data_IF_095810404586
#
_entry.id   IF_095810404586
#
_cell.length_a   1.000
_cell.length_b   1.000
_cell.length_c   1.000
_cell.angle_alpha   90.00
_cell.angle_beta   90.00
_cell.angle_gamma   90.00
#
_symmetry.space_group_name_H-M   'P 1'
#
loop_
_entity.id
_entity.type
_entity.pdbx_description
1 polymer ?
#
# COMPACT_ATOMS: atom_id res chain seq x y z
N UNK A 1 9.24 -5.87 11.20
CA UNK A 1 9.19 -6.69 12.15
C UNK A 1 8.10 -6.26 12.79
N UNK A 2 7.88 -5.07 13.88
CA UNK A 2 7.40 -5.25 14.82
C UNK A 2 5.58 -5.05 14.72
N UNK A 3 5.28 -4.34 13.38
CA UNK A 3 4.09 -3.87 13.10
C UNK A 3 2.87 -5.46 12.81
N UNK A 4 4.10 -6.28 12.43
CA UNK A 4 3.50 -8.14 12.33
C UNK A 4 3.13 -8.94 13.48
N UNK A 5 4.36 -8.21 14.41
CA UNK A 5 4.34 -8.79 15.90
C UNK A 5 2.36 -8.64 16.64
N UNK A 6 2.45 -7.08 16.44
CA UNK A 6 1.32 -6.87 16.87
C UNK A 6 0.06 -7.35 16.44
N UNK A 7 0.36 -7.84 15.13
CA UNK A 7 -1.04 -7.83 14.56
C UNK A 7 -1.56 -9.50 14.76
N UNK A 8 -0.02 -10.32 14.73
CA UNK A 8 -0.17 -11.87 14.20
C UNK A 8 -0.21 -12.06 16.11
N UNK A 9 0.50 -11.62 16.93
CA UNK A 9 0.29 -11.96 18.01
C UNK A 9 0.24 -11.09 19.47
N UNK A 10 -0.69 -10.22 18.91
CA UNK A 10 -1.26 -9.57 20.17
C UNK A 10 -0.93 -8.56 20.37
N UNK A 11 -1.70 -7.49 21.97
CA UNK A 11 -1.74 -6.46 22.22
C UNK A 11 -0.37 -5.80 23.14
N UNK A 12 0.81 -7.33 23.21
CA UNK A 12 1.73 -7.45 24.24
C UNK A 12 2.94 -6.10 23.05
N UNK A 13 2.78 -6.21 21.98
CA UNK A 13 4.22 -5.27 21.10
C UNK A 13 3.40 -4.15 20.93
N UNK A 14 2.16 -3.35 21.15
CA UNK A 14 1.88 -2.78 21.05
C UNK A 14 2.82 -1.32 21.31
N UNK A 15 3.33 -0.56 20.52
CA UNK A 15 3.86 1.33 20.91
C UNK A 15 3.75 1.91 20.08
N UNK A 16 3.76 3.30 20.94
CA UNK A 16 3.32 4.53 20.31
C UNK A 16 3.67 4.25 18.63
N UNK A 17 4.78 3.87 17.94
CA UNK A 17 5.01 3.79 16.78
C UNK A 17 3.76 2.29 16.03
N UNK A 18 3.78 1.45 16.68
CA UNK A 18 3.27 0.63 16.03
C UNK A 18 1.77 0.97 15.88
N UNK A 19 1.16 1.62 16.57
CA UNK A 19 -0.35 2.19 16.99
C UNK A 19 -0.73 2.92 15.75
N UNK A 20 0.67 3.85 15.63
CA UNK A 20 0.57 5.31 14.50
C UNK A 20 -0.48 4.53 13.15
N UNK A 21 0.74 3.24 12.54
CA UNK A 21 -0.03 2.56 11.67
C UNK A 21 -1.25 1.50 12.00
N UNK A 22 -1.25 0.46 13.14
CA UNK A 22 -2.28 -0.31 13.04
C UNK A 22 -3.50 -0.03 13.17
N UNK A 23 -3.70 1.59 14.02
CA UNK A 23 -5.02 2.24 13.98
C UNK A 23 -5.61 3.32 12.27
N UNK A 24 -4.23 3.12 11.50
CA UNK A 24 -5.47 3.43 10.12
C UNK A 24 -5.98 2.44 9.63
N UNK A 25 -6.49 2.78 9.05
CA UNK A 25 -7.81 1.83 8.13
C UNK A 25 -7.09 1.49 6.88
N UNK A 26 -6.19 1.87 6.68
CA UNK A 26 -5.15 2.19 5.62
C UNK A 26 -4.09 0.70 5.67
N UNK A 27 -3.84 0.60 6.95
CA UNK A 27 -3.15 -0.73 7.48
C UNK A 27 -3.77 -1.88 7.62
N UNK A 28 -5.24 -2.39 7.53
CA UNK A 28 -6.26 -2.89 7.91
C UNK A 28 -6.03 -3.69 7.00
N UNK A 29 -6.41 -4.79 7.06
CA UNK A 29 -6.59 -6.12 5.94
C UNK A 29 -7.52 -5.66 5.11
N UNK A 30 -7.45 -6.69 3.89
CA UNK A 30 -8.69 -5.82 2.74
C UNK A 30 -9.87 -5.69 3.36
N UNK A 31 -10.48 -5.02 3.02
CA UNK A 31 -11.80 -5.28 3.41
C UNK A 31 -12.87 -5.25 2.17
N UNK A 32 -14.07 -6.72 2.77
CA UNK A 32 -14.90 -7.64 1.77
C UNK A 32 -15.42 -6.78 0.16
N UNK A 33 -15.35 -5.71 0.76
CA UNK A 33 -15.96 -4.56 -0.50
C UNK A 33 -15.08 -4.65 -1.57
N UNK A 34 -13.50 -4.50 -1.10
CA UNK A 34 -12.28 -4.86 -2.03
C UNK A 34 -12.40 -6.25 -3.03
N UNK A 35 -12.52 -7.17 -2.37
CA UNK A 35 -12.64 -8.38 -2.74
C UNK A 35 -13.90 -8.50 -3.90
N UNK A 36 -14.92 -8.22 -3.25
CA UNK A 36 -16.12 -8.51 -3.86
C UNK A 36 -16.31 -7.14 -5.34
N UNK A 37 -15.67 -6.09 -5.61
CA UNK A 37 -15.06 -5.52 -6.81
C UNK A 37 -14.16 -6.07 -7.49
N UNK A 38 -13.02 -6.88 -7.15
CA UNK A 38 -11.85 -7.77 -7.69
C UNK A 38 -12.78 -8.48 -8.42
N UNK A 39 -13.74 -9.58 -7.55
CA UNK A 39 -14.31 -10.80 -8.54
C UNK A 39 -15.21 -10.38 -9.09
N UNK A 40 -16.23 -8.91 -8.94
CA UNK A 40 -17.01 -8.62 -10.02
C UNK A 40 -16.60 -8.44 -11.50
N UNK A 41 -15.10 -7.57 -11.12
CA UNK A 41 -14.48 -7.05 -12.49
C UNK A 41 -14.03 -8.46 -12.85
N UNK A 42 -13.94 -9.72 -12.58
CA UNK A 42 -13.03 -10.49 -13.25
C UNK A 42 -11.49 -10.92 -12.53
N UNK A 43 -11.08 -9.83 -12.26
CA UNK A 43 -10.14 -10.07 -11.96
C UNK A 43 -9.12 -10.68 -11.24
N UNK A 44 -9.93 -10.93 -10.06
CA UNK A 44 -9.74 -12.17 -9.23
C UNK A 44 -9.87 -13.60 -9.63
N UNK A 45 -10.97 -13.86 -10.29
CA UNK A 45 -11.50 -15.57 -10.65
C UNK A 45 -10.69 -15.69 -12.29
N UNK A 46 -10.29 -14.61 -12.90
CA UNK A 46 -9.44 -15.06 -14.07
C UNK A 46 -7.95 -14.96 -13.85
N UNK A 47 -7.42 -14.50 -12.99
CA UNK A 47 -5.92 -14.61 -12.26
C UNK A 47 -5.79 -15.65 -11.70
N UNK A 48 -6.73 -16.27 -10.89
CA UNK A 48 -6.67 -17.66 -9.99
C UNK A 48 -6.70 -18.65 -10.98
N UNK A 49 -7.53 -18.71 -12.51
CA UNK A 49 -7.86 -19.26 -13.39
C UNK A 49 -6.18 -19.22 -14.17
N UNK A 50 -5.54 -18.00 -14.42
CA UNK A 50 -4.16 -17.83 -15.35
C UNK A 50 -3.56 -18.55 -14.28
N UNK A 51 -3.27 -18.79 -12.58
CA UNK A 51 -1.96 -19.38 -12.17
C UNK A 51 -2.05 -21.00 -11.97
N UNK A 52 -3.57 -21.36 -11.87
CA UNK A 52 -3.91 -22.94 -11.65
C UNK A 52 -3.29 -23.43 -13.40
N UNK A 53 -3.82 -22.74 -14.02
CA UNK A 53 -3.27 -23.35 -15.21
C UNK A 53 -2.03 -23.37 -16.15
N UNK A 54 -1.26 -22.27 -14.94
CA UNK A 54 0.29 -21.98 -15.33
C UNK A 54 0.87 -22.98 -14.37
N UNK A 55 0.15 -23.43 -12.98
CA UNK A 55 0.93 -24.41 -12.37
C UNK A 55 0.75 -25.79 -12.53
N UNK A 56 -0.74 -26.54 -13.56
CA UNK A 56 -0.59 -27.54 -14.07
C UNK A 56 0.32 -27.63 -14.91
N UNK A 57 0.16 -27.04 -15.70
CA UNK A 57 1.44 -26.78 -17.26
C UNK A 57 2.19 -27.09 -17.34
N UNK A 58 3.21 -26.08 -16.57
CA UNK A 58 4.24 -25.73 -16.45
C UNK A 58 5.09 -26.29 -15.14
N UNK A 59 4.36 -26.05 -13.94
CA UNK A 59 5.39 -26.44 -12.60
C UNK A 59 4.97 -27.57 -12.50
N UNK A 60 3.93 -28.02 -12.61
CA UNK A 60 3.35 -30.00 -12.00
C UNK A 60 4.46 -30.72 -13.20
N UNK A 61 4.20 -30.63 -14.36
CA UNK A 61 5.49 -31.62 -15.12
C UNK A 61 7.09 -31.13 -14.55
N UNK A 62 7.29 -30.51 -14.08
CA UNK A 62 8.57 -30.16 -13.85
C UNK A 62 8.94 -30.65 -12.27
N UNK A 63 7.55 -30.61 -11.58
CA UNK A 63 7.88 -31.36 -10.24
C UNK A 63 7.79 -32.88 -10.52
N UNK A 64 7.42 -33.14 -11.14
CA UNK A 64 7.24 -35.01 -11.38
C UNK A 64 8.20 -35.33 -12.22
N UNK A 65 8.85 -34.39 -12.94
CA UNK A 65 10.36 -35.14 -13.43
C UNK A 65 11.72 -35.41 -12.77
N UNK A 66 10.94 -34.93 -11.35
CA UNK A 66 12.49 -35.25 -10.31
C UNK A 66 12.88 -36.67 -10.37
N UNK A 67 14.17 -37.23 -11.06
CA UNK A 67 14.75 -38.49 -10.81
C UNK A 67 15.07 -38.45 -9.37
N UNK A 68 14.71 -39.63 -8.46
CA UNK A 68 14.95 -40.30 -7.49
C UNK A 68 15.25 -41.66 -7.81
N UNK A 69 16.24 -42.22 -8.33
CA UNK A 69 17.35 -43.42 -8.28
C UNK A 69 18.64 -43.39 -7.66
N UNK A 70 18.86 -42.94 -6.72
CA UNK A 70 19.97 -43.36 -5.44
C UNK A 70 19.45 -45.07 -5.65
N UNK A 71 20.14 -46.16 -6.31
CA UNK A 71 20.37 -47.06 -5.87
C UNK A 71 22.00 -47.34 -6.36
N UNK A 72 23.30 -48.58 -5.24
CA UNK A 72 24.50 -48.48 -5.40
C UNK A 72 24.36 -49.71 -5.89
N UNK A 73 25.56 -50.69 -7.00
CA UNK A 73 26.30 -51.67 -6.55
C UNK A 73 27.47 -51.73 -8.02
N UNK A 74 28.51 -51.49 -7.37
CA UNK A 74 29.69 -52.00 -7.40
C UNK A 74 30.09 -53.01 -9.42
N UNK A 75 31.64 -52.44 -9.70
CA UNK A 75 32.44 -53.20 -10.46
C UNK A 75 32.70 -53.23 -12.03
N UNK A 76 32.69 -52.98 -13.15
CA UNK A 76 34.51 -53.31 -12.96
C UNK A 76 35.05 -52.84 -14.36
N UNK A 77 35.68 -52.31 -14.70
CA UNK A 77 36.89 -52.30 -15.35
C UNK A 77 36.23 -51.87 -17.05
N UNK A 78 36.80 -50.63 -17.87
CA UNK A 78 37.12 -50.35 -19.28
C UNK A 78 36.54 -48.81 -19.10
N UNK A 79 37.76 -48.25 -20.04
CA UNK A 79 38.16 -46.88 -20.79
C UNK A 79 37.96 -45.47 -19.78
N UNK A 80 39.03 -45.22 -19.43
CA UNK A 80 39.25 -43.61 -19.03
C UNK A 80 39.34 -42.61 -20.70
N UNK A 81 38.69 -42.31 -21.20
CA UNK A 81 38.62 -41.07 -22.33
C UNK A 81 37.17 -40.90 -22.41
N UNK A 82 35.94 -40.50 -21.33
CA UNK A 82 34.95 -39.63 -21.59
C UNK A 82 34.18 -39.27 -20.64
N UNK A 83 35.32 -38.63 -19.60
CA UNK A 83 34.66 -38.11 -18.63
C UNK A 83 34.75 -36.28 -18.11
N UNK A 84 35.20 -35.63 -19.37
CA UNK A 84 35.77 -34.53 -18.90
C UNK A 84 34.38 -33.04 -19.54
N UNK A 85 33.60 -34.00 -20.47
CA UNK A 85 32.68 -33.16 -21.81
C UNK A 85 31.26 -33.62 -20.78
N UNK A 86 30.90 -34.10 -19.51
CA UNK A 86 29.89 -34.05 -18.98
C UNK A 86 29.03 -32.78 -18.48
N UNK A 87 30.04 -32.32 -17.77
CA UNK A 87 30.25 -31.07 -16.93
C UNK A 87 29.32 -29.98 -17.12
N UNK A 88 28.79 -30.24 -18.56
CA UNK A 88 28.88 -28.60 -19.30
C UNK A 88 26.96 -28.82 -19.92
N UNK A 89 26.62 -30.10 -20.08
CA UNK A 89 25.35 -30.37 -20.40
C UNK A 89 23.86 -30.35 -19.34
N UNK A 90 23.96 -29.36 -18.57
CA UNK A 90 22.62 -28.88 -17.67
C UNK A 90 21.45 -29.16 -19.58
N UNK A 91 20.88 -30.37 -19.28
CA UNK A 91 20.23 -30.73 -20.28
C UNK A 91 19.61 -29.61 -21.12
N UNK A 92 20.33 -29.65 -22.28
CA UNK A 92 19.70 -28.27 -23.67
C UNK A 92 18.26 -28.30 -23.40
N UNK A 93 17.55 -29.42 -23.19
CA UNK A 93 15.55 -29.52 -23.66
C UNK A 93 14.72 -28.84 -22.58
N UNK A 94 15.78 -29.30 -21.49
CA UNK A 94 14.77 -28.69 -20.02
C UNK A 94 15.49 -27.07 -19.71
N UNK A 95 16.47 -27.06 -20.06
CA UNK A 95 16.88 -25.67 -20.35
C UNK A 95 15.85 -24.86 -21.40
N UNK A 96 15.79 -25.56 -22.69
CA UNK A 96 15.15 -24.73 -23.88
C UNK A 96 13.54 -24.66 -23.88
N UNK A 97 13.14 -26.12 -22.26
CA UNK A 97 11.68 -25.35 -21.69
C UNK A 97 11.42 -24.66 -20.95
N UNK A 98 12.35 -24.26 -19.95
CA UNK A 98 12.63 -23.55 -19.06
C UNK A 98 12.15 -21.69 -19.30
N UNK A 99 13.40 -21.57 -20.50
CA UNK A 99 13.69 -20.69 -21.27
C UNK A 99 12.35 -20.30 -21.87
N UNK A 100 11.51 -20.97 -22.39
CA UNK A 100 10.59 -21.12 -23.21
C UNK A 100 9.01 -20.33 -22.59
N UNK A 101 9.06 -21.03 -21.37
CA UNK A 101 8.20 -21.07 -20.53
C UNK A 101 8.35 -19.97 -19.27
N UNK A 102 9.58 -19.49 -19.22
CA UNK A 102 10.33 -18.46 -17.89
C UNK A 102 9.52 -17.20 -17.98
N UNK A 103 9.29 -16.60 -18.51
CA UNK A 103 8.41 -15.29 -18.17
C UNK A 103 6.76 -15.51 -17.63
N UNK A 104 6.12 -16.72 -17.92
CA UNK A 104 5.39 -17.55 -16.79
C UNK A 104 5.43 -17.52 -15.43
N UNK A 105 6.91 -18.31 -15.45
CA UNK A 105 7.38 -19.11 -14.24
C UNK A 105 7.53 -17.87 -13.39
N UNK A 106 8.46 -16.98 -14.12
CA UNK A 106 8.39 -15.48 -12.97
C UNK A 106 7.65 -14.70 -12.66
N UNK A 107 6.31 -14.54 -13.69
CA UNK A 107 4.83 -13.65 -12.92
C UNK A 107 4.47 -14.29 -11.67
N UNK A 108 4.90 -15.95 -12.16
CA UNK A 108 4.16 -16.76 -11.04
C UNK A 108 5.03 -16.33 -9.31
N UNK A 109 6.11 -16.56 -9.93
CA UNK A 109 7.41 -15.80 -8.84
C UNK A 109 6.82 -14.90 -8.28
N UNK A 110 6.68 -14.01 -8.91
CA UNK A 110 6.60 -13.03 -8.80
C UNK A 110 5.23 -12.33 -7.67
N UNK A 111 4.18 -13.12 -8.13
CA UNK A 111 3.20 -12.92 -7.17
C UNK A 111 3.12 -13.26 -6.59
N UNK A 112 3.51 -14.82 -6.20
CA UNK A 112 3.84 -15.00 -4.77
C UNK A 112 4.64 -14.23 -3.53
N UNK A 113 6.05 -13.90 -4.15
CA UNK A 113 6.72 -12.44 -3.61
C UNK A 113 6.21 -11.56 -3.09
N UNK A 114 5.35 -11.19 -4.24
CA UNK A 114 4.91 -9.81 -3.60
C UNK A 114 3.31 -10.18 -3.24
N UNK A 115 2.71 -11.30 -2.97
CA UNK A 115 1.29 -11.36 -2.35
C UNK A 115 2.39 -12.00 -0.80
N UNK A 116 3.03 -12.47 -0.54
CA UNK A 116 3.92 -12.40 1.22
C UNK A 116 4.18 -11.11 1.35
N UNK A 117 5.00 -9.95 0.51
CA UNK A 117 5.22 -9.25 1.01
C UNK A 117 4.44 -8.21 1.57
N UNK A 118 2.74 -8.48 0.48
CA UNK A 118 2.01 -7.83 0.69
C UNK A 118 0.94 -8.13 1.69
N UNK A 119 1.18 -9.65 2.20
CA UNK A 119 0.80 -9.70 3.69
C UNK A 119 1.64 -9.88 4.66
N UNK A 120 2.63 -9.41 4.74
CA UNK A 120 3.80 -9.07 5.16
C UNK A 120 3.84 -7.69 5.98
N UNK A 121 3.86 -7.11 4.95
CA UNK A 121 3.23 -4.96 5.27
C UNK A 121 2.07 -4.27 5.21
N UNK A 122 1.20 -5.47 5.39
CA UNK A 122 -0.64 -5.31 5.76
C UNK A 122 -0.87 -4.01 4.43
N UNK A 123 -0.35 -4.08 2.82
CA UNK A 123 -0.89 -3.20 2.05
C UNK A 123 -1.07 -4.14 1.05
N UNK A 124 -1.85 -5.06 1.29
CA UNK A 124 -2.72 -6.11 -0.01
C UNK A 124 -3.22 -5.35 -0.88
N UNK A 125 -3.59 -4.06 -0.92
CA UNK A 125 -4.44 -3.37 -1.84
C UNK A 125 -3.30 -2.84 -2.72
N UNK A 126 -1.84 -2.16 -2.54
CA UNK A 126 -0.78 -1.50 -3.31
C UNK A 126 -0.14 -2.18 -4.37
N UNK A 127 0.32 -3.68 -3.28
CA UNK A 127 1.13 -4.77 -4.15
C UNK A 127 0.25 -6.00 -4.66
N UNK A 128 -0.79 -6.30 -4.07
CA UNK A 128 -1.21 -7.71 -4.58
C UNK A 128 -2.08 -6.97 -6.11
N UNK A 129 -2.59 -6.49 -6.27
CA UNK A 129 -3.58 -5.93 -7.37
C UNK A 129 -2.85 -5.68 -8.28
N UNK A 130 -1.66 -5.11 -8.92
CA UNK A 130 -0.74 -5.39 -10.34
C UNK A 130 -0.61 -6.63 -10.80
N UNK A 131 0.13 -7.19 -9.68
CA UNK A 131 0.20 -8.48 -9.52
C UNK A 131 -0.48 -9.50 -10.61
N UNK A 132 -1.88 -9.51 -10.07
CA UNK A 132 -3.09 -9.78 -10.46
C UNK A 132 -3.57 -9.59 -11.99
N UNK A 133 -2.94 -8.66 -12.36
CA UNK A 133 -3.55 -8.27 -13.57
C UNK A 133 -2.30 -8.84 -14.27
N UNK A 134 -1.03 -8.50 -14.23
CA UNK A 134 0.09 -9.66 -14.26
C UNK A 134 0.04 -11.15 -14.48
N UNK A 135 -0.41 -11.58 -13.76
CA UNK A 135 -1.07 -12.84 -13.99
C UNK A 135 -2.09 -13.03 -15.14
N UNK A 136 -2.74 -12.04 -14.99
CA UNK A 136 -4.12 -12.84 -16.26
C UNK A 136 -3.58 -12.60 -17.45
N UNK A 137 -2.47 -11.61 -18.24
CA UNK A 137 -1.92 -11.78 -19.03
C UNK A 137 -1.23 -12.95 -19.50
N UNK A 138 -1.27 -14.37 -19.03
CA UNK A 138 -0.92 -15.50 -18.86
C UNK A 138 -1.99 -16.40 -19.75
N UNK A 139 -2.94 -15.85 -19.81
CA UNK A 139 -4.31 -16.46 -20.24
C UNK A 139 -4.51 -16.16 -21.75
N UNK A 140 -4.11 -14.50 -22.08
CA UNK A 140 -3.50 -14.29 -23.75
C UNK A 140 -2.56 -15.31 -24.06
N UNK A 141 -1.98 -15.97 -23.65
CA UNK A 141 -0.99 -17.11 -24.43
C UNK A 141 -1.37 -17.78 -25.57
N UNK A 142 -1.33 -17.53 -26.46
CA UNK A 142 -1.67 -18.82 -27.81
C UNK A 142 -1.21 -20.03 -27.39
N UNK A 143 -0.07 -20.15 -26.60
CA UNK A 143 0.88 -21.82 -26.18
C UNK A 143 -0.26 -22.47 -24.93
N UNK A 144 -0.49 -21.60 -24.00
CA UNK A 144 -1.00 -21.92 -22.78
C UNK A 144 -2.24 -22.61 -22.72
N UNK A 145 -3.02 -21.64 -23.48
CA UNK A 145 -4.58 -21.53 -23.29
C UNK A 145 -4.91 -21.56 -24.29
N UNK A 146 -4.23 -21.66 -25.78
CA UNK A 146 -4.69 -21.62 -27.48
C UNK A 146 -4.51 -23.10 -27.86
N UNK A 147 -3.23 -23.37 -27.51
CA UNK A 147 -2.29 -24.56 -28.07
C UNK A 147 -1.80 -25.93 -27.28
N UNK A 148 -2.28 -25.74 -26.54
CA UNK A 148 -2.32 -26.85 -25.24
C UNK A 148 -3.33 -28.29 -25.75
N UNK A 149 -2.77 -29.24 -26.61
CA UNK A 149 -3.62 -30.60 -26.71
C UNK A 149 -3.42 -31.17 -25.26
N UNK A 150 -2.91 -31.10 -24.58
CA UNK A 150 -3.01 -31.30 -22.79
C UNK A 150 -4.05 -30.86 -22.21
N UNK A 151 -4.28 -29.07 -22.11
CA UNK A 151 -4.92 -28.54 -21.17
C UNK A 151 -6.77 -29.20 -21.98
N UNK A 152 -6.78 -29.68 -23.19
CA UNK A 152 -7.86 -30.58 -23.73
C UNK A 152 -7.61 -31.76 -23.18
N UNK A 153 -7.33 -32.27 -22.68
CA UNK A 153 -6.84 -33.60 -22.43
C UNK A 153 -7.49 -33.98 -20.71
N UNK A 154 -7.42 -32.63 -20.17
CA UNK A 154 -7.75 -32.71 -18.58
C UNK A 154 -9.10 -31.99 -18.51
N UNK A 155 -9.74 -31.56 -19.68
CA UNK A 155 -10.97 -31.40 -20.20
C UNK A 155 -12.43 -32.30 -20.67
N UNK A 156 -10.98 -33.45 -21.13
CA UNK A 156 -11.97 -34.15 -22.15
C UNK A 156 -11.51 -35.67 -21.23
N UNK A 157 -11.46 -35.45 -20.36
CA UNK A 157 -11.58 -36.99 -19.17
C UNK A 157 -12.63 -37.61 -19.07
N UNK A 158 -13.48 -37.94 -20.33
CA UNK A 158 -14.80 -38.74 -20.33
C UNK A 158 -14.36 -40.09 -20.05
N UNK A 159 -14.86 -40.82 -18.75
CA UNK A 159 -14.36 -42.22 -18.09
C UNK A 159 -14.02 -42.97 -19.35
N UNK A 160 -13.08 -44.27 -19.16
CA UNK A 160 -12.83 -44.98 -20.57
C UNK A 160 -13.96 -46.01 -19.66
N UNK A 161 -15.32 -45.79 -21.21
CA UNK A 161 -16.48 -46.67 -20.76
C UNK A 161 -15.94 -48.25 -21.30
N UNK A 162 -15.73 -49.15 -20.22
CA UNK A 162 -15.35 -50.25 -20.55
C UNK A 162 -16.45 -50.51 -21.40
N UNK A 163 -16.41 -51.12 -22.65
CA UNK A 163 -16.98 -52.31 -23.57
C UNK A 163 -16.31 -52.26 -24.64
N UNK A 164 -15.70 -53.76 -24.49
CA UNK A 164 -15.46 -54.42 -25.64
C UNK A 164 -14.25 -54.39 -26.52
N UNK A 165 -13.35 -55.21 -26.08
CA UNK A 165 -12.10 -55.55 -26.73
C UNK A 165 -12.55 -56.69 -27.92
N UNK A 166 -12.10 -55.92 -29.29
CA UNK A 166 -12.34 -56.52 -30.56
C UNK A 166 -11.80 -55.98 -31.57
N UNK A 167 -10.58 -56.31 -31.68
CA UNK A 167 -10.05 -56.42 -33.61
C UNK A 167 -9.42 -55.67 -34.03
N UNK A 168 -7.72 -55.33 -33.84
CA UNK A 168 -7.07 -54.88 -35.41
C UNK A 168 -7.37 -54.09 -36.22
N UNK A 169 -7.07 -52.95 -36.80
CA UNK A 169 -6.44 -53.12 -37.81
C UNK A 169 -5.89 -51.30 -37.86
N UNK A 170 -5.09 -51.32 -38.69
CA UNK A 170 -4.16 -50.12 -39.41
C UNK A 170 -4.74 -49.23 -39.84
N UNK A 171 -5.07 -47.83 -39.02
CA UNK A 171 -5.45 -46.86 -39.89
C UNK A 171 -4.50 -45.62 -39.46
N UNK A 172 -3.86 -45.16 -40.49
CA UNK A 172 -2.86 -44.24 -40.33
C UNK A 172 -3.57 -42.78 -39.83
N UNK A 173 -3.07 -42.55 -38.66
CA UNK A 173 -4.17 -41.04 -37.68
C UNK A 173 -3.70 -39.83 -39.35
N UNK A 174 -4.49 -39.43 -39.95
CA UNK A 174 -4.71 -38.28 -40.46
C UNK A 174 -4.36 -36.66 -39.45
N UNK A 175 -3.41 -35.88 -39.81
CA UNK A 175 -3.04 -34.89 -38.71
C UNK A 175 -4.49 -33.87 -38.73
N UNK A 176 -5.74 -33.94 -39.20
CA UNK A 176 -6.71 -33.53 -38.98
C UNK A 176 -7.39 -33.72 -37.72
N UNK A 177 -7.68 -32.47 -36.69
CA UNK A 177 -8.68 -32.95 -35.53
C UNK A 177 -9.90 -33.67 -35.87
N UNK A 178 -10.33 -34.37 -35.39
CA UNK A 178 -11.76 -35.35 -35.23
C UNK A 178 -12.76 -34.14 -35.45
N UNK A 179 -13.97 -34.14 -35.79
CA UNK A 179 -14.74 -32.67 -35.85
C UNK A 179 -15.18 -32.52 -34.64
N UNK A 180 -15.54 -33.68 -33.50
CA UNK A 180 -15.95 -33.44 -31.87
C UNK A 180 -14.63 -32.64 -31.13
N UNK A 181 -13.55 -32.81 -31.60
CA UNK A 181 -12.36 -32.17 -31.13
C UNK A 181 -12.06 -30.49 -31.70
N UNK A 182 -12.68 -30.35 -32.95
CA UNK A 182 -12.76 -28.96 -33.59
C UNK A 182 -13.85 -28.18 -32.63
N UNK A 183 -15.35 -28.87 -32.17
CA UNK A 183 -15.98 -28.59 -31.46
C UNK A 183 -15.90 -28.18 -30.38
N UNK A 184 -15.13 -28.62 -29.53
CA UNK A 184 -14.72 -28.35 -28.08
C UNK A 184 -13.75 -27.52 -27.83
N UNK A 185 -12.94 -27.54 -29.09
CA UNK A 185 -11.87 -26.34 -29.42
C UNK A 185 -12.42 -24.83 -29.02
N UNK A 186 -14.13 -24.55 -30.20
CA UNK A 186 -14.81 -23.84 -30.25
C UNK A 186 -15.00 -23.35 -29.11
N UNK A 187 -16.15 -24.34 -28.30
CA UNK A 187 -16.79 -23.71 -27.21
C UNK A 187 -15.67 -23.18 -25.82
N UNK A 188 -14.45 -24.12 -25.53
CA UNK A 188 -13.79 -23.14 -24.89
C UNK A 188 -13.64 -21.93 -24.96
N UNK A 189 -12.90 -21.54 -26.20
CA UNK A 189 -12.81 -20.24 -26.70
C UNK A 189 -13.89 -19.19 -26.76
N UNK A 190 -14.79 -19.80 -27.53
CA UNK A 190 -16.10 -18.85 -26.86
C UNK A 190 -16.84 -18.75 -25.43
N UNK A 191 -16.23 -19.36 -24.58
CA UNK A 191 -16.39 -19.06 -23.06
C UNK A 191 -15.21 -18.15 -22.24
N UNK A 192 -14.27 -18.25 -23.38
CA UNK A 192 -13.29 -17.65 -22.77
C UNK A 192 -13.57 -16.15 -22.99
N UNK A 193 -14.13 -15.86 -25.08
CA UNK A 193 -14.47 -14.72 -25.31
C UNK A 193 -15.32 -14.20 -24.19
N UNK A 194 -16.10 -15.08 -24.18
CA UNK A 194 -17.79 -14.07 -23.59
C UNK A 194 -17.00 -13.60 -22.09
N UNK A 195 -16.17 -14.57 -21.50
CA UNK A 195 -15.59 -13.72 -19.98
C UNK A 195 -14.79 -12.62 -20.15
N UNK A 196 -14.03 -12.28 -21.47
CA UNK A 196 -13.78 -11.15 -21.29
C UNK A 196 -14.52 -9.79 -21.78
N UNK A 197 -15.27 -10.32 -22.49
CA UNK A 197 -16.44 -9.34 -23.11
C UNK A 197 -17.32 -8.99 -21.87
N UNK A 198 -17.67 -9.83 -20.86
CA UNK A 198 -18.51 -9.30 -19.45
C UNK A 198 -17.42 -8.33 -18.86
N UNK A 199 -16.34 -9.25 -18.25
CA UNK A 199 -15.19 -8.35 -17.59
C UNK A 199 -14.67 -7.08 -18.36
N UNK A 200 -14.89 -6.42 -19.53
CA UNK A 200 -14.39 -5.41 -20.10
C UNK A 200 -15.93 -4.56 -20.17
N UNK A 201 -17.12 -5.08 -20.24
CA UNK A 201 -18.34 -4.39 -20.03
C UNK A 201 -18.50 -3.76 -18.41
N UNK A 202 -18.14 -4.74 -17.48
CA UNK A 202 -17.70 -4.18 -15.97
C UNK A 202 -17.05 -3.14 -15.89
N UNK A 203 -15.87 -3.53 -16.59
CA UNK A 203 -14.96 -2.44 -16.42
C UNK A 203 -14.88 -0.60 -17.06
N UNK A 204 -15.44 -0.88 -18.37
CA UNK A 204 -15.92 0.12 -19.16
C UNK A 204 -16.90 1.05 -18.07
N UNK A 205 -18.15 0.47 -17.47
CA UNK A 205 -19.19 1.39 -16.79
C UNK A 205 -18.40 1.87 -15.50
N UNK A 206 -17.07 1.22 -14.80
CA UNK A 206 -16.94 1.85 -14.11
C UNK A 206 -15.38 2.87 -14.41
N UNK A 207 -15.06 2.90 -15.75
CA UNK A 207 -13.77 3.60 -16.70
C UNK A 207 -14.68 4.84 -16.54
N UNK A 208 -15.68 4.85 -17.31
CA UNK A 208 -17.00 6.10 -17.89
C UNK A 208 -17.22 6.63 -16.75
N UNK A 209 -17.76 5.95 -15.54
CA UNK A 209 -18.10 6.34 -14.21
C UNK A 209 -16.86 7.73 -13.90
N UNK A 210 -15.75 7.07 -13.69
CA UNK A 210 -14.57 7.54 -13.35
C UNK A 210 -14.30 8.95 -14.20
N UNK A 211 -14.24 8.61 -15.75
CA UNK A 211 -13.81 9.53 -16.42
C UNK A 211 -14.78 10.71 -16.56
N UNK A 212 -16.50 10.22 -15.93
CA UNK A 212 -17.64 11.01 -15.63
C UNK A 212 -17.38 12.48 -15.00
N UNK A 213 -16.26 11.81 -13.99
CA UNK A 213 -15.81 13.02 -12.57
C UNK A 213 -14.82 13.93 -13.39
N UNK A 214 -15.43 15.12 -14.01
CA UNK A 214 -14.89 16.29 -14.43
C UNK A 214 -15.13 17.12 -13.25
N UNK A 215 -14.06 17.41 -12.82
CA UNK A 215 -14.05 18.43 -12.14
C UNK A 215 -12.66 19.04 -10.81
N UNK A 216 -12.36 20.17 -10.90
CA UNK A 216 -11.21 20.73 -10.26
C UNK A 216 -10.97 20.00 -8.88
N UNK A 217 -9.65 20.03 -8.44
CA UNK A 217 -9.53 19.15 -7.27
C UNK A 217 -9.30 20.49 -6.18
N UNK A 218 -10.51 20.83 -5.28
CA UNK A 218 -10.99 21.83 -4.33
C UNK A 218 -10.52 21.22 -3.01
N UNK A 219 -9.96 22.02 -2.24
CA UNK A 219 -9.46 21.46 -1.04
C UNK A 219 -9.48 22.91 0.36
N UNK A 220 -10.72 23.72 0.05
CA UNK A 220 -11.10 25.23 0.41
C UNK A 220 -9.96 25.13 1.88
N UNK A 221 -9.78 24.01 2.35
CA UNK A 221 -9.24 24.19 4.01
C UNK A 221 -8.24 24.67 3.77
N UNK A 222 -7.59 23.63 3.24
CA UNK A 222 -5.89 23.52 2.41
C UNK A 222 -5.35 25.01 1.60
N UNK A 223 -6.46 25.56 0.62
CA UNK A 223 -6.46 26.53 -0.01
C UNK A 223 -6.64 28.17 0.96
N UNK A 224 -7.78 27.82 1.57
CA UNK A 224 -7.54 28.91 2.82
C UNK A 224 -6.34 29.16 3.47
N UNK A 225 -5.73 27.92 4.23
CA UNK A 225 -4.45 28.33 4.97
C UNK A 225 -3.19 28.31 4.07
N UNK A 226 -2.92 28.07 3.03
CA UNK A 226 -1.73 28.65 2.19
C UNK A 226 -2.11 30.20 1.75
N UNK A 227 -3.40 30.60 1.53
CA UNK A 227 -3.80 31.91 1.08
C UNK A 227 -3.35 32.74 2.64
N UNK A 228 -3.69 32.21 3.59
CA UNK A 228 -3.42 33.01 4.87
C UNK A 228 -1.79 32.72 5.12
N UNK A 229 -1.16 32.16 4.55
CA UNK A 229 0.22 31.30 5.41
C UNK A 229 0.91 32.71 4.19
N UNK A 230 0.68 32.55 3.44
CA UNK A 230 1.39 33.89 2.06
C UNK A 230 1.21 34.99 2.63
N UNK A 231 -0.30 35.48 2.99
CA UNK A 231 -0.24 37.02 3.72
C UNK A 231 0.47 37.01 5.11
N UNK A 232 1.03 36.37 5.47
CA UNK A 232 2.13 36.71 7.14
C UNK A 232 3.07 37.97 6.52
N UNK A 233 3.80 38.64 7.16
CA UNK A 233 4.64 39.82 6.98
C UNK A 233 5.58 38.94 6.82
N UNK A 234 6.67 39.63 6.25
CA UNK A 234 8.62 39.29 6.39
C UNK A 234 8.87 39.67 7.83
N UNK A 235 9.30 38.76 8.69
CA UNK A 235 9.98 39.03 9.93
C UNK A 235 11.14 39.38 10.26
N UNK A 236 10.94 40.91 11.47
CA UNK A 236 11.99 41.47 11.12
C UNK A 236 13.25 41.11 11.86
N UNK A 237 13.36 40.08 12.15
CA UNK A 237 14.62 39.14 12.73
C UNK A 237 14.93 38.17 11.97
N UNK A 238 14.75 38.53 10.43
CA UNK A 238 15.41 38.26 8.92
C UNK A 238 15.36 36.40 9.19
N UNK A 239 14.28 36.19 10.24
CA UNK A 239 14.50 34.13 10.24
C UNK A 239 13.31 33.92 9.64
N UNK A 240 13.27 33.08 8.99
CA UNK A 240 12.03 32.35 8.11
C UNK A 240 11.19 32.04 9.53
N UNK A 241 9.51 31.99 9.28
CA UNK A 241 8.33 31.78 10.10
C UNK A 241 8.02 29.90 10.10
N UNK A 242 8.50 29.57 11.14
CA UNK A 242 8.73 27.85 11.48
C UNK A 242 6.99 27.06 11.65
N UNK A 243 6.80 26.48 10.46
CA UNK A 243 5.76 25.84 10.78
C UNK A 243 6.18 24.61 11.36
N UNK A 244 4.86 23.98 12.44
CA UNK A 244 4.82 22.52 12.99
C UNK A 244 3.71 21.52 12.70
N UNK A 245 3.34 20.75 12.64
CA UNK A 245 2.01 19.84 12.49
C UNK A 245 1.95 18.72 11.85
N UNK A 246 0.86 17.84 11.42
CA UNK A 246 0.87 16.63 11.04
C UNK A 246 1.34 16.74 9.75
N UNK A 247 1.91 15.69 9.22
CA UNK A 247 2.88 15.12 7.81
C UNK A 247 2.10 15.76 6.91
N UNK A 248 1.33 15.15 6.26
CA UNK A 248 0.66 15.92 5.45
C UNK A 248 0.51 17.27 5.51
N UNK A 249 -0.60 17.96 6.12
CA UNK A 249 -0.25 19.18 6.08
C UNK A 249 1.29 20.33 5.73
N UNK A 250 2.13 19.79 6.52
CA UNK A 250 3.79 20.81 6.44
C UNK A 250 4.19 20.09 5.10
N UNK A 251 3.89 18.88 4.90
CA UNK A 251 3.91 18.54 3.25
C UNK A 251 3.16 19.60 2.02
N UNK A 252 2.07 19.42 2.08
CA UNK A 252 1.37 20.75 1.63
C UNK A 252 1.63 22.36 1.80
N UNK A 253 2.07 22.68 2.68
CA UNK A 253 2.63 24.04 3.20
C UNK A 253 4.03 24.25 2.43
N UNK A 254 4.92 22.71 2.72
CA UNK A 254 6.25 23.03 2.02
C UNK A 254 6.28 23.09 0.48
N UNK A 255 5.17 22.46 0.15
CA UNK A 255 4.81 22.21 -2.18
C UNK A 255 4.78 23.85 -2.24
N UNK A 256 3.24 24.22 -1.56
CA UNK A 256 2.20 25.39 -2.02
C UNK A 256 3.00 26.71 -1.66
N UNK A 257 3.62 26.49 -0.83
CA UNK A 257 4.60 27.91 -0.29
C UNK A 257 6.04 28.30 -1.33
N UNK A 258 6.91 27.07 -1.28
CA UNK A 258 7.80 27.06 -2.86
C UNK A 258 7.65 27.64 -3.31
N UNK A 259 6.35 27.12 -3.94
CA UNK A 259 6.33 27.31 -5.67
C UNK A 259 5.43 28.28 -6.37
N UNK A 260 4.64 29.37 -5.09
CA UNK A 260 4.11 30.58 -5.30
C UNK A 260 4.97 31.85 -4.89
N UNK A 261 6.22 31.82 -4.65
CA UNK A 261 7.38 32.47 -3.92
C UNK A 261 8.04 32.74 -5.51
N UNK A 262 7.70 33.24 -6.28
CA UNK A 262 8.31 33.93 -7.64
C UNK A 262 9.67 34.37 -7.41
N UNK A 263 10.20 33.12 -8.14
CA UNK A 263 11.78 33.21 -8.20
C UNK A 263 12.32 34.66 -8.18
N UNK A 264 12.70 35.49 -7.24
CA UNK A 264 13.95 36.73 -7.77
C UNK A 264 14.91 36.22 -8.17
N UNK A 265 15.83 36.13 -8.83
CA UNK A 265 16.91 35.62 -8.78
C UNK A 265 17.93 36.11 -7.75
N UNK A 266 18.86 35.55 -7.11
CA UNK A 266 19.51 35.97 -5.93
C UNK A 266 18.81 36.05 -4.69
N UNK A 267 17.52 35.51 -4.54
CA UNK A 267 17.17 35.76 -3.18
C UNK A 267 16.95 33.93 -2.74
N UNK A 268 17.79 33.10 -1.73
CA UNK A 268 17.19 31.99 -1.34
C UNK A 268 15.90 31.96 -1.31
N UNK A 269 15.48 30.13 -2.55
CA UNK A 269 14.57 29.99 -2.42
C UNK A 269 13.53 29.51 -1.30
N UNK A 270 14.34 29.29 0.00
CA UNK A 270 13.77 28.65 1.10
C UNK A 270 13.70 29.93 2.58
N UNK A 271 13.36 31.31 2.06
CA UNK A 271 13.85 32.55 3.16
C UNK A 271 12.48 32.91 3.77
N UNK A 272 11.86 32.47 3.19
CA UNK A 272 10.37 33.13 4.10
C UNK A 272 9.88 32.03 5.42
N UNK A 273 9.88 30.75 4.85
CA UNK A 273 8.72 29.80 5.81
C UNK A 273 10.11 28.73 5.91
N UNK A 274 9.83 27.85 7.25
CA UNK A 274 10.46 26.59 7.32
C UNK A 274 9.92 25.91 8.16
N UNK A 275 9.89 24.30 7.84
CA UNK A 275 8.66 23.39 8.29
C UNK A 275 9.69 22.29 9.30
N UNK A 276 9.24 22.04 10.36
CA UNK A 276 9.79 21.12 11.27
C UNK A 276 9.51 19.68 11.28
N UNK A 277 8.92 19.30 10.80
CA UNK A 277 7.85 17.96 10.22
C UNK A 277 8.12 17.42 9.05
N UNK A 278 8.91 16.45 8.67
CA UNK A 278 8.98 15.84 7.22
C UNK A 278 9.09 14.22 7.34
N UNK A 279 8.25 13.79 6.31
CA UNK A 279 8.01 12.29 5.65
C UNK A 279 9.21 11.12 5.88
N UNK A 280 10.26 11.66 6.30
CA UNK A 280 11.45 10.89 6.42
C UNK A 280 11.99 9.89 7.69
N UNK A 281 11.05 9.41 7.75
CA UNK A 281 10.78 8.44 9.18
C UNK A 281 11.93 7.41 9.29
N UNK A 282 12.33 7.67 8.53
CA UNK A 282 14.24 6.32 8.56
C UNK A 282 14.75 6.25 9.38
N UNK A 283 14.81 7.73 9.51
CA UNK A 283 15.89 8.50 10.08
C UNK A 283 15.45 8.67 11.47
N UNK A 284 16.23 8.68 13.07
CA UNK A 284 15.81 8.66 14.40
C UNK A 284 15.80 10.22 14.99
N UNK A 285 16.11 10.74 14.11
CA UNK A 285 16.25 12.37 14.61
C UNK A 285 15.05 12.82 14.44
N UNK A 286 14.73 12.46 13.05
CA UNK A 286 13.35 13.25 11.99
C UNK A 286 12.27 12.18 12.67
N UNK A 287 12.36 11.14 13.26
CA UNK A 287 11.60 10.47 14.09
C UNK A 287 10.80 10.90 15.08
N UNK A 288 11.90 11.38 16.12
CA UNK A 288 11.85 12.05 17.64
C UNK A 288 11.03 13.31 17.00
N UNK A 289 11.75 14.26 16.36
CA UNK A 289 11.08 15.50 15.78
C UNK A 289 9.97 15.25 15.35
N UNK A 290 9.25 14.04 14.72
CA UNK A 290 7.78 13.78 14.29
C UNK A 290 7.10 13.69 15.34
N UNK A 291 7.87 12.95 16.40
CA UNK A 291 6.90 13.05 17.89
C UNK A 291 6.54 13.71 18.33
N UNK A 292 7.47 14.47 18.45
CA UNK A 292 7.67 16.21 19.56
C UNK A 292 6.58 16.73 18.60
N UNK A 293 6.35 16.92 17.05
CA UNK A 293 5.53 17.68 16.94
C UNK A 293 3.85 17.13 16.96
N UNK A 294 3.62 16.08 17.63
CA UNK A 294 2.49 15.58 17.49
C UNK A 294 2.25 15.89 19.35
N UNK A 295 2.60 16.68 19.80
CA UNK A 295 2.94 16.69 21.51
C UNK A 295 1.92 17.12 22.06
N UNK A 296 1.17 18.01 21.14
CA UNK A 296 -0.38 18.82 21.44
C UNK A 296 -1.17 17.84 21.84
N UNK A 297 -1.18 16.36 20.97
CA UNK A 297 -2.53 15.13 21.49
C UNK A 297 -2.12 14.48 22.46
N UNK A 298 -0.69 14.94 23.59
CA UNK A 298 -0.66 13.97 24.15
C UNK A 298 -1.23 14.36 26.00
N UNK A 299 -1.17 13.86 26.35
CA UNK A 299 -2.17 14.18 27.94
C UNK A 299 -0.84 15.45 29.06
N UNK A 300 0.42 15.45 28.20
CA UNK A 300 1.12 16.25 28.89
C UNK A 300 0.52 17.44 29.35
N UNK A 301 0.95 18.25 30.68
CA UNK A 301 0.99 19.89 30.77
C UNK A 301 1.25 20.59 29.90
N UNK A 302 0.25 21.47 29.55
CA UNK A 302 0.61 23.09 28.65
C UNK A 302 1.99 23.10 28.82
N UNK A 303 2.50 23.92 30.08
CA UNK A 303 3.84 24.48 29.92
C UNK A 303 5.08 23.43 29.35
N UNK A 304 5.07 21.53 29.13
CA UNK A 304 5.58 21.47 28.87
C UNK A 304 5.87 20.85 26.91
N UNK A 305 4.28 20.94 26.94
CA UNK A 305 4.31 21.29 25.08
C UNK A 305 4.83 22.12 24.18
N UNK A 306 4.43 23.48 25.18
CA UNK A 306 4.97 25.14 25.31
C UNK A 306 6.61 24.73 25.34
N UNK A 307 7.11 24.47 25.71
CA UNK A 307 8.52 24.14 26.12
C UNK A 307 9.20 23.86 24.49
N UNK A 308 8.32 22.45 24.70
CA UNK A 308 8.83 21.24 23.30
C UNK A 308 9.00 22.15 22.29
N UNK A 309 7.50 22.82 21.71
CA UNK A 309 7.45 23.60 20.79
C UNK A 309 8.16 24.67 20.12
N UNK A 310 8.52 25.38 21.79
CA UNK A 310 9.21 26.96 21.55
C UNK A 310 10.98 26.52 21.58
N UNK A 311 11.36 25.69 21.97
CA UNK A 311 13.04 25.45 22.73
C UNK A 311 13.33 24.45 21.95
N UNK A 312 12.89 23.21 21.41
CA UNK A 312 13.62 22.07 20.63
C UNK A 312 12.55 21.98 19.55
N UNK A 313 11.29 22.30 19.40
CA UNK A 313 11.22 22.76 17.52
C UNK A 313 11.24 24.04 16.96
N UNK A 314 11.49 24.60 17.68
CA UNK A 314 11.92 26.06 17.67
C UNK A 314 10.39 26.74 16.74
N UNK A 315 9.74 25.99 16.72
CA UNK A 315 8.00 26.58 15.89
C UNK A 315 7.26 27.45 16.39
N UNK A 316 7.17 28.06 15.07
CA UNK A 316 6.28 29.75 15.62
C UNK A 316 4.90 29.49 15.33
N UNK A 317 4.61 28.35 14.53
CA UNK A 317 2.87 27.80 14.24
C UNK A 317 2.62 26.75 14.70
N UNK A 318 1.77 26.01 15.31
CA UNK A 318 1.60 24.89 15.48
C UNK A 318 0.29 24.72 14.49
N UNK A 319 0.24 23.66 13.22
CA UNK A 319 -1.17 23.59 12.67
C UNK A 319 -2.30 22.32 13.45
N UNK A 320 -3.16 22.10 14.12
CA UNK A 320 -3.56 21.48 14.36
C UNK A 320 -4.87 20.72 13.47
N UNK A 321 -4.96 19.36 12.85
CA UNK A 321 -6.06 19.43 12.83
C UNK A 321 -7.03 18.35 13.64
N UNK A 322 -8.44 18.29 13.67
CA UNK A 322 -9.35 18.01 14.73
C UNK A 322 -9.18 16.64 14.53
N UNK A 323 -9.59 15.85 13.03
CA UNK A 323 -9.34 14.66 13.32
C UNK A 323 -8.31 13.69 13.93
N UNK A 324 -7.08 14.58 14.21
CA UNK A 324 -5.74 14.31 15.35
C UNK A 324 -5.91 14.27 16.73
N UNK A 325 -7.53 15.08 16.97
CA UNK A 325 -7.62 15.72 18.06
C UNK A 325 -8.57 14.76 18.59
N UNK A 326 -9.92 14.48 18.06
CA UNK A 326 -11.23 14.42 18.75
C UNK A 326 -11.39 13.26 16.95
N UNK A 327 -11.37 12.28 16.79
CA UNK A 327 -11.60 11.37 16.18
C UNK A 327 -12.84 10.58 16.72
N UNK A 328 -13.96 10.90 16.61
CA UNK A 328 -15.04 9.62 16.71
C UNK A 328 -14.87 8.64 16.51
N UNK A 329 -14.37 7.93 15.60
CA UNK A 329 -14.51 6.52 14.31
C UNK A 329 -13.07 5.83 14.77
N UNK A 330 -12.07 6.82 15.96
CA UNK A 330 -10.99 5.44 16.40
C UNK A 330 -11.92 4.57 17.09
N UNK A 331 -11.21 3.33 17.10
CA UNK A 331 -11.49 2.48 17.75
C UNK A 331 -10.87 2.42 19.08
N UNK A 332 -10.78 1.58 20.34
CA UNK A 332 -10.57 1.70 21.61
C UNK A 332 -9.09 1.42 21.41
N UNK A 333 -8.24 2.34 22.13
CA UNK A 333 -6.83 2.61 22.27
C UNK A 333 -6.06 3.22 21.02
N UNK A 334 -6.65 3.73 19.71
CA UNK A 334 -6.71 4.60 18.90
C UNK A 334 -6.80 5.92 18.68
N UNK A 335 -7.17 5.84 19.82
CA UNK A 335 -7.01 7.89 19.86
C UNK A 335 -6.02 8.01 19.93
N UNK A 336 -5.40 9.55 19.32
CA UNK A 336 -4.53 9.75 19.17
C UNK A 336 -3.71 10.31 20.82
N UNK A 337 -4.54 10.53 21.72
CA UNK A 337 -4.13 10.37 23.60
C UNK A 337 -3.79 9.20 24.03
N UNK A 338 -4.44 8.20 23.51
CA UNK A 338 -4.33 6.81 23.99
C UNK A 338 -3.33 5.94 23.58
N UNK A 339 -3.06 6.23 22.05
CA UNK A 339 -1.15 6.24 21.72
C UNK A 339 -0.07 7.25 22.54
N UNK A 340 -0.36 8.04 22.95
CA UNK A 340 0.47 8.68 23.66
C UNK A 340 0.77 8.25 24.69
N UNK A 341 -0.29 7.62 25.34
CA UNK A 341 -0.37 7.16 26.79
C UNK A 341 0.37 6.14 26.68
N UNK A 342 0.62 5.26 25.58
CA UNK A 342 1.67 3.93 25.75
C UNK A 342 3.64 4.84 26.15
N UNK A 343 3.03 5.90 25.33
CA UNK A 343 5.25 6.69 25.48
C UNK A 343 5.09 7.39 26.60
N UNK A 344 3.73 7.56 27.31
CA UNK A 344 4.18 8.58 28.82
C UNK A 344 3.05 8.10 29.81
N UNK A 345 2.88 7.22 30.54
CA UNK A 345 2.00 6.42 31.19
C UNK A 345 1.48 7.27 32.03
N UNK A 346 2.88 8.06 32.84
CA UNK A 346 2.53 8.95 33.90
C UNK A 346 1.21 10.12 33.71
N UNK A 347 1.04 9.93 32.52
CA UNK A 347 -0.29 11.01 31.91
C UNK A 347 -1.97 10.73 31.47
N UNK A 348 -1.41 9.40 31.20
CA UNK A 348 -2.60 8.52 30.99
C UNK A 348 -4.21 9.10 31.88
N UNK A 349 -4.02 9.45 33.10
CA UNK A 349 -4.88 9.79 33.75
C UNK A 349 -5.20 11.06 33.85
N UNK A 350 -4.72 11.65 32.84
CA UNK A 350 -4.88 13.41 33.19
C UNK A 350 -6.04 13.76 32.02
N UNK A 351 -7.31 13.07 32.26
CA UNK A 351 -8.74 13.45 31.58
C UNK A 351 -8.24 13.59 29.42
N UNK A 352 -8.47 14.39 29.30
CA UNK A 352 -8.67 14.60 27.72
C UNK A 352 -6.91 15.63 27.37
N UNK A 353 -6.90 15.48 26.22
CA UNK A 353 -5.94 16.20 25.90
C UNK A 353 -5.95 17.51 25.27
N UNK A 354 -5.01 18.18 25.65
CA UNK A 354 -5.05 19.73 25.57
C UNK A 354 -5.48 20.49 23.97
N UNK A 355 -5.02 19.46 23.01
CA UNK A 355 -5.57 19.83 22.03
C UNK A 355 -6.93 19.84 21.48
N UNK A 356 -8.04 19.37 22.82
CA UNK A 356 -9.27 19.74 22.44
C UNK A 356 -9.53 20.90 22.82
N UNK A 357 -8.88 21.91 22.93
CA UNK A 357 -9.23 23.34 23.15
C UNK A 357 -9.10 23.96 22.62
N UNK A 358 -8.32 23.58 21.20
CA UNK A 358 -8.49 24.36 19.74
C UNK A 358 -9.68 24.36 19.04
N UNK A 359 -10.58 23.20 19.39
CA UNK A 359 -12.04 22.80 18.65
C UNK A 359 -13.06 22.73 19.54
N UNK A 360 -13.20 24.14 20.67
CA UNK A 360 -13.85 24.15 21.90
C UNK A 360 -15.15 25.04 20.31
N UNK A 361 -16.36 25.08 20.34
CA UNK A 361 -17.08 26.44 19.51
C UNK A 361 -17.11 27.45 20.89
N UNK A 362 -17.15 28.61 19.62
CA UNK A 362 -17.91 30.14 20.49
C UNK A 362 -16.73 30.83 21.43
N UNK A 363 -15.23 30.03 21.80
CA UNK A 363 -14.56 30.68 22.36
C UNK A 363 -14.37 31.79 22.08
N UNK A 364 -14.59 33.13 22.88
CA UNK A 364 -13.85 34.36 22.99
C UNK A 364 -12.22 34.47 22.47
N UNK A 365 -11.33 34.98 21.73
CA UNK A 365 -10.40 35.33 21.63
C UNK A 365 -9.65 35.29 23.04
N UNK A 366 -9.52 35.84 23.93
CA UNK A 366 -9.37 36.07 24.83
C UNK A 366 -9.60 34.53 26.29
N UNK A 367 -10.85 33.88 26.16
CA UNK A 367 -10.80 32.75 26.78
C UNK A 367 -10.35 31.24 25.70
N UNK A 368 -10.13 31.67 24.36
CA UNK A 368 -9.35 30.75 24.09
C UNK A 368 -7.72 30.91 24.34
N UNK A 369 -7.25 31.96 24.60
CA UNK A 369 -5.89 31.94 25.35
C UNK A 369 -6.11 31.45 27.09
N UNK A 370 -7.02 31.69 27.44
CA UNK A 370 -7.33 31.25 29.06
C UNK A 370 -6.87 29.96 28.80
N UNK A 371 -7.69 29.49 27.65
CA UNK A 371 -7.66 27.63 27.42
C UNK A 371 -6.41 27.54 27.39
N UNK A 372 -5.59 28.12 26.53
CA UNK A 372 -4.13 27.57 26.46
C UNK A 372 -3.17 28.30 27.72
N UNK A 373 -3.36 28.59 28.63
CA UNK A 373 -2.85 29.34 30.07
C UNK A 373 -1.76 30.25 29.41
N UNK A 374 -2.23 30.77 28.42
CA UNK A 374 -1.31 32.00 27.68
C UNK A 374 -0.28 31.53 26.99
N UNK A 375 0.00 30.06 26.55
CA UNK A 375 1.10 29.31 25.96
C UNK A 375 0.92 29.68 24.43
N UNK A 376 -0.44 29.41 24.20
CA UNK A 376 -0.91 29.52 22.48
C UNK A 376 -2.24 30.50 22.48
N UNK A 377 -1.91 31.04 20.94
CA UNK A 377 -3.00 31.64 20.67
C UNK A 377 -3.69 30.90 19.33
N UNK A 378 -5.25 30.94 19.22
CA UNK A 378 -5.66 30.44 17.59
C UNK A 378 -5.21 31.97 16.98
N UNK A 379 -4.76 31.83 15.69
CA UNK A 379 -4.58 32.80 14.28
C UNK A 379 -5.44 32.64 13.28
N UNK A 380 -5.50 31.37 13.31
CA UNK A 380 -6.08 30.72 12.07
C UNK A 380 -7.38 29.80 12.44
N UNK A 381 -8.43 29.75 11.20
CA UNK A 381 -9.60 28.62 11.92
C UNK A 381 -10.08 28.38 10.55
N UNK A 382 -9.80 26.99 9.94
CA UNK A 382 -10.76 27.01 8.92
C UNK A 382 -12.06 26.66 8.77
N UNK A 383 -12.93 27.16 7.55
CA UNK A 383 -14.56 27.48 7.29
C UNK A 383 -14.79 25.64 8.08
N UNK A 384 -14.60 25.25 7.63
CA UNK A 384 -15.22 23.32 8.04
C UNK A 384 -14.54 23.46 9.91
N UNK A 385 -14.14 24.10 10.30
CA UNK A 385 -13.31 24.23 11.49
C UNK A 385 -12.30 22.69 11.76
N UNK A 386 -12.54 22.24 10.52
CA UNK A 386 -11.21 21.15 10.56
C UNK A 386 -10.03 21.51 10.88
N UNK A 387 -9.32 22.69 10.52
CA UNK A 387 -8.56 23.37 11.04
C UNK A 387 -7.81 24.12 11.83
N UNK A 388 -7.35 24.12 12.52
CA UNK A 388 -6.60 25.66 13.34
C UNK A 388 -4.97 25.56 13.51
N UNK A 389 -4.79 26.90 13.17
CA UNK A 389 -3.10 27.54 13.31
C UNK A 389 -3.24 28.25 14.55
N UNK A 390 -2.01 27.21 15.72
CA UNK A 390 -2.42 28.21 17.31
C UNK A 390 -0.42 28.96 16.97
N UNK A 391 -0.58 30.34 17.09
CA UNK A 391 0.81 30.68 17.29
C UNK A 391 1.41 30.05 18.58
N UNK A 392 2.88 30.03 18.86
CA UNK A 392 3.42 29.70 19.99
C UNK A 392 4.19 30.87 20.63
N UNK A 393 3.35 31.19 22.14
CA UNK A 393 3.86 32.68 22.33
C UNK A 393 5.37 32.64 22.69
N UNK A 394 5.97 33.46 22.41
CA UNK A 394 7.41 33.70 22.60
C UNK A 394 7.48 33.68 24.57
N UNK A 395 6.87 34.19 25.18
CA UNK A 395 6.85 34.25 26.50
C UNK A 395 5.18 34.51 26.80
N UNK A 396 4.61 34.00 27.61
CA UNK A 396 3.02 33.42 27.77
C UNK A 396 2.40 34.65 27.85
N UNK A 397 1.76 34.87 26.99
CA UNK A 397 0.79 35.67 26.99
C UNK A 397 -0.03 36.42 27.83
N UNK A 398 0.19 37.60 28.38
CA UNK A 398 -0.54 37.72 29.71
C UNK A 398 -2.15 37.91 29.36
N UNK A 399 -2.62 37.85 30.30
CA UNK A 399 -4.21 37.79 30.33
C UNK A 399 -4.56 39.36 31.16
N UNK A 400 -4.74 40.27 30.22
CA UNK A 400 -5.67 42.01 30.27
C UNK A 400 -6.86 41.54 31.14
#
# INVERSE_FOLDING_TARGET
MDLLKVKLLGPAYRTFHTQLYTCSETFDFLPVRVLQDLTSTGLLPGSILAVLVAVLMIVWPLIQKRPVTSDQSTESSGDRCESLLQLHQLPARDVALLTRDFISVFVLLQLAAFALLAGMIMRLKLFFVPQLCLSLAILAQPRLFFGSHKLLRLFVSSKPSKSSRKLSQRAASSPWPTRALFFKVIRIHSIFILFLVLSALKGWQNLRDEWGKVGEFSAPTTETLLNWAISLPARADNRPWVFTGPMPVMATLRLGLITRLNHRPGVPLNAKFAITNHPHYENELLRTRTILAYSLTSRKPLVTIWSIYRYVLMADFVVVERGWCINPHAGPGCSPSEIWDLQDPAFSDRGDSPCTYAFISDLSPEDSVRAFSGYFRPVFRSLDHSLVVLEVARRPFLFV
#
